data_IF_818648369149
#
_entry.id   IF_818648369149
#
_cell.length_a   1.000
_cell.length_b   1.000
_cell.length_c   1.000
_cell.angle_alpha   90.00
_cell.angle_beta   90.00
_cell.angle_gamma   90.00
#
_symmetry.space_group_name_H-M   'P 1'
#
loop_
_entity.id
_entity.type
_entity.pdbx_description
1 polymer ?
#
# COMPACT_ATOMS: atom_id res chain seq x y z
N UNK A 1 -0.29 -11.14 29.71
CA UNK A 1 1.27 -11.22 28.39
C UNK A 1 0.84 -11.16 27.01
N UNK A 2 0.94 -10.14 26.51
CA UNK A 2 0.82 -10.38 24.90
C UNK A 2 1.92 -9.73 24.31
N UNK A 3 2.52 -11.00 23.75
CA UNK A 3 3.68 -11.22 22.58
C UNK A 3 3.72 -9.99 21.85
N UNK A 4 4.81 -9.38 21.70
CA UNK A 4 4.99 -8.28 20.53
C UNK A 4 5.20 -9.53 19.47
N UNK A 5 4.59 -9.73 18.60
CA UNK A 5 4.92 -10.60 17.34
C UNK A 5 6.37 -9.43 16.43
N UNK A 6 7.36 -9.74 16.39
CA UNK A 6 8.80 -8.89 16.15
C UNK A 6 8.45 -8.36 14.30
N UNK A 7 8.99 -7.40 14.05
CA UNK A 7 9.41 -7.33 12.66
C UNK A 7 9.45 -9.08 11.61
N UNK A 8 10.40 -9.93 12.49
CA UNK A 8 10.54 -10.96 12.23
C UNK A 8 9.39 -12.29 11.35
N UNK A 9 7.88 -11.70 12.39
CA UNK A 9 6.74 -12.61 11.69
C UNK A 9 5.89 -11.91 10.58
N UNK A 10 5.73 -10.03 10.73
CA UNK A 10 5.33 -9.85 9.75
C UNK A 10 5.71 -9.63 8.35
N UNK A 11 7.35 -9.88 8.39
CA UNK A 11 7.52 -10.42 6.89
C UNK A 11 7.19 -11.78 6.65
N UNK A 12 7.02 -12.24 7.79
CA UNK A 12 6.68 -13.78 6.93
C UNK A 12 5.16 -13.92 6.66
N UNK A 13 4.33 -12.90 6.81
CA UNK A 13 2.38 -13.16 6.60
C UNK A 13 2.53 -12.11 5.39
N UNK A 14 3.55 -11.33 4.92
CA UNK A 14 3.54 -10.67 3.54
C UNK A 14 3.43 -12.01 2.54
N UNK A 15 3.05 -11.34 1.54
CA UNK A 15 2.91 -12.47 0.19
C UNK A 15 2.71 -10.98 -1.35
N UNK A 16 3.63 -11.28 -2.11
CA UNK A 16 3.45 -10.46 -3.63
C UNK A 16 2.21 -11.03 -4.14
N UNK A 17 1.55 -9.82 -4.67
CA UNK A 17 -0.16 -10.49 -4.60
C UNK A 17 -0.03 -10.56 -6.57
N UNK A 18 0.76 -9.72 -7.18
CA UNK A 18 0.94 -9.26 -8.43
C UNK A 18 2.12 -8.35 -8.63
N UNK A 19 2.75 -8.29 -9.63
CA UNK A 19 3.58 -7.43 -10.51
C UNK A 19 3.23 -6.77 -11.73
N UNK A 20 3.62 -5.67 -12.17
CA UNK A 20 2.78 -5.21 -13.56
C UNK A 20 3.89 -3.63 -13.46
N UNK A 21 4.64 -3.91 -14.87
CA UNK A 21 4.98 -2.90 -15.35
C UNK A 21 4.38 -2.26 -17.10
N UNK A 22 2.78 -2.32 -17.21
CA UNK A 22 2.33 -2.02 -18.24
C UNK A 22 1.18 -1.30 -16.97
N UNK A 23 -0.24 -0.23 -17.98
CA UNK A 23 -0.71 0.23 -17.92
C UNK A 23 -2.17 -0.98 -17.64
N UNK A 24 -1.94 -1.50 -18.62
CA UNK A 24 -2.77 -2.58 -18.98
C UNK A 24 -2.63 -3.86 -17.84
N UNK A 25 -1.31 -4.02 -17.56
CA UNK A 25 -1.40 -5.12 -15.96
C UNK A 25 -1.74 -4.40 -15.14
N UNK A 26 -1.37 -3.05 -14.65
CA UNK A 26 -2.15 -2.54 -13.32
C UNK A 26 -3.39 -2.47 -13.47
N UNK A 27 -4.45 -2.11 -14.43
CA UNK A 27 -5.81 -2.50 -14.57
C UNK A 27 -5.88 -4.05 -14.32
N UNK A 28 -5.73 -4.70 -14.91
CA UNK A 28 -5.76 -6.28 -15.00
C UNK A 28 -5.70 -6.43 -13.44
N UNK A 29 -4.61 -5.95 -12.50
CA UNK A 29 -4.40 -6.36 -11.47
C UNK A 29 -5.38 -5.89 -10.75
N UNK A 30 -5.50 -4.57 -10.53
CA UNK A 30 -6.68 -3.65 -10.04
C UNK A 30 -7.96 -4.39 -9.87
N UNK A 31 -8.50 -4.43 -11.17
CA UNK A 31 -9.65 -5.22 -11.04
C UNK A 31 -10.38 -6.14 -10.65
N UNK A 32 -9.17 -7.04 -10.65
CA UNK A 32 -9.04 -8.50 -9.95
C UNK A 32 -8.93 -9.28 -8.59
N UNK A 33 -8.72 -7.51 -7.61
CA UNK A 33 -8.55 -7.54 -6.25
C UNK A 33 -9.82 -7.06 -5.33
N UNK A 34 -9.53 -7.81 -4.34
CA UNK A 34 -11.13 -7.03 -3.24
C UNK A 34 -10.47 -5.67 -3.16
N UNK A 35 -11.27 -4.50 -3.11
CA UNK A 35 -10.97 -3.01 -2.62
C UNK A 35 -10.53 -3.10 -1.42
N UNK A 36 -9.66 -1.89 -1.04
CA UNK A 36 -9.24 -1.76 0.59
C UNK A 36 -10.85 -2.06 1.47
N UNK A 37 -11.61 -1.20 1.23
CA UNK A 37 -12.82 -1.52 1.82
C UNK A 37 -13.72 -2.96 2.24
N UNK A 38 -12.95 -3.66 1.77
CA UNK A 38 -13.43 -5.17 1.91
C UNK A 38 -12.39 -5.74 2.47
N UNK A 39 -11.19 -5.41 2.33
CA UNK A 39 -10.35 -5.88 3.42
C UNK A 39 -10.40 -6.45 4.72
N UNK A 40 -10.02 -8.04 5.21
CA UNK A 40 -10.30 -8.43 6.43
C UNK A 40 -9.51 -7.59 7.58
N UNK A 41 -10.02 -7.24 8.37
CA UNK A 41 -9.55 -6.56 9.91
C UNK A 41 -8.06 -7.27 10.23
N UNK A 42 -7.09 -6.01 10.17
CA UNK A 42 -5.62 -6.66 10.24
C UNK A 42 -5.09 -6.70 8.79
N UNK A 43 -5.62 -7.17 7.45
CA UNK A 43 -5.15 -7.01 6.77
C UNK A 43 -4.62 -5.71 5.75
N UNK A 44 -3.37 -5.33 4.99
CA UNK A 44 -3.10 -4.21 4.54
C UNK A 44 -1.96 -4.89 3.08
N UNK A 45 -2.81 -3.42 2.29
CA UNK A 45 -2.05 -3.31 0.58
C UNK A 45 -0.81 -2.96 1.14
N UNK A 46 -0.13 -2.72 0.43
CA UNK A 46 1.58 -2.10 -0.58
C UNK A 46 1.75 -2.05 -1.63
N UNK A 47 2.33 -1.27 -2.00
CA UNK A 47 2.20 -0.81 -3.33
C UNK A 47 3.57 -0.32 -3.51
N UNK A 48 4.74 -0.84 -3.93
CA UNK A 48 6.21 -0.66 -3.40
C UNK A 48 7.02 -0.73 -5.21
N UNK A 49 7.47 0.29 -5.67
CA UNK A 49 8.37 -0.24 -7.20
C UNK A 49 9.61 -1.85 -6.80
N UNK A 50 9.67 -2.42 -7.95
CA UNK A 50 10.31 -3.94 -8.20
C UNK A 50 12.14 -3.36 -6.78
N UNK A 51 12.35 -4.14 -6.14
CA UNK A 51 13.39 -4.32 -5.63
C UNK A 51 13.20 -3.59 -3.94
N UNK A 52 12.12 -3.08 -3.69
CA UNK A 52 11.97 -2.49 -2.61
C UNK A 52 10.80 -2.95 -1.95
N UNK A 53 11.92 -3.29 -0.27
CA UNK A 53 10.62 -4.13 0.35
C UNK A 53 9.89 -3.53 1.34
N UNK A 54 9.04 -3.67 1.88
CA UNK A 54 7.71 -2.59 2.45
C UNK A 54 8.58 -2.41 3.93
N UNK A 55 9.11 -2.46 4.26
CA UNK A 55 10.08 -1.92 5.65
C UNK A 55 11.23 -1.38 5.52
N UNK A 56 10.81 -0.48 6.71
CA UNK A 56 12.04 0.39 7.24
C UNK A 56 13.28 0.16 7.28
N UNK A 57 13.63 -1.19 7.63
CA UNK A 57 14.95 -1.82 7.49
C UNK A 57 15.25 -1.55 6.06
N UNK A 58 15.01 -1.70 4.58
CA UNK A 58 15.48 -1.38 3.27
C UNK A 58 16.19 -0.03 3.10
N UNK A 59 17.32 -0.17 2.65
CA UNK A 59 18.12 0.64 2.71
C UNK A 59 17.28 1.91 1.85
N UNK A 60 16.31 1.63 1.27
CA UNK A 60 15.50 2.91 0.14
C UNK A 60 14.84 3.54 1.16
N UNK A 61 14.35 2.56 2.31
CA UNK A 61 13.29 3.21 3.16
C UNK A 61 13.92 3.80 4.87
N UNK A 62 15.34 3.13 4.67
CA UNK A 62 15.76 3.98 6.12
C UNK A 62 16.37 5.74 6.33
N UNK A 63 16.40 6.24 5.37
CA UNK A 63 16.54 7.29 5.50
C UNK A 63 15.31 8.22 5.10
N UNK A 64 14.08 7.68 5.05
CA UNK A 64 12.86 8.18 3.77
C UNK A 64 11.73 9.31 5.38
N UNK A 65 10.85 9.01 5.09
CA UNK A 65 9.49 8.89 5.86
C UNK A 65 8.45 8.52 5.43
N UNK A 66 6.99 9.07 6.18
CA UNK A 66 5.81 8.37 5.64
C UNK A 66 5.21 9.37 5.81
N UNK A 67 3.81 9.94 4.57
CA UNK A 67 2.91 10.02 5.34
C UNK A 67 1.78 9.63 5.43
N UNK A 68 0.70 10.03 6.36
CA UNK A 68 0.39 8.88 6.69
C UNK A 68 -1.41 9.45 6.63
N UNK A 69 -2.24 9.07 6.42
CA UNK A 69 -3.85 9.55 6.30
C UNK A 69 -4.59 8.67 7.02
N UNK A 70 -5.00 9.30 8.44
CA UNK A 70 -6.42 8.20 9.16
C UNK A 70 -7.57 9.15 8.80
N UNK A 71 -8.39 8.05 8.10
CA UNK A 71 -9.84 8.59 8.41
C UNK A 71 -10.42 8.33 9.77
N UNK A 72 -10.84 9.61 10.30
CA UNK A 72 -12.06 9.69 11.05
C UNK A 72 -12.89 8.78 11.56
N UNK A 73 -13.17 8.32 12.09
CA UNK A 73 -14.69 7.38 12.23
C UNK A 73 -15.44 7.65 12.93
N UNK A 74 -15.76 8.98 12.73
CA UNK A 74 -17.31 9.47 12.81
C UNK A 74 -18.18 9.14 12.39
N UNK A 75 -19.21 8.01 12.64
CA UNK A 75 -20.58 7.51 11.87
C UNK A 75 -20.13 6.67 10.91
N UNK A 76 -19.18 5.72 10.32
CA UNK A 76 -19.19 4.56 9.53
C UNK A 76 -17.65 4.87 8.56
N UNK A 77 -17.29 3.81 8.29
CA UNK A 77 -16.29 3.61 7.09
C UNK A 77 -17.14 4.41 5.74
N UNK A 78 -16.61 5.64 5.47
CA UNK A 78 -17.48 6.00 4.33
C UNK A 78 -16.61 5.13 3.21
N UNK A 79 -17.16 4.04 2.43
CA UNK A 79 -16.39 2.68 2.01
C UNK A 79 -15.90 3.31 0.45
N UNK A 80 -16.56 4.58 -0.11
CA UNK A 80 -16.27 5.00 -1.23
C UNK A 80 -14.84 6.06 -1.06
N UNK A 81 -14.73 6.63 -0.11
CA UNK A 81 -13.38 7.83 -0.18
C UNK A 81 -12.54 6.84 0.23
N UNK A 82 -12.11 5.55 1.28
CA UNK A 82 -11.34 4.95 1.19
C UNK A 82 -10.88 4.18 -0.09
N UNK A 83 -11.89 3.78 -0.78
CA UNK A 83 -11.28 2.96 -2.28
C UNK A 83 -10.97 4.07 -3.03
N UNK A 84 -11.57 4.85 -3.29
CA UNK A 84 -11.23 6.20 -3.84
C UNK A 84 -9.86 7.10 -3.83
N UNK A 85 -9.30 6.94 -2.77
CA UNK A 85 -8.19 7.87 -1.89
C UNK A 85 -7.00 6.78 -2.60
N UNK A 86 -7.18 5.22 -2.12
CA UNK A 86 -6.32 4.29 -2.52
C UNK A 86 -6.25 4.45 -3.77
N UNK A 87 -6.83 4.59 -4.69
CA UNK A 87 -6.99 4.25 -6.25
C UNK A 87 -6.07 5.52 -6.88
N UNK A 88 -7.09 6.45 -6.44
CA UNK A 88 -5.95 7.61 -6.72
C UNK A 88 -4.42 7.98 -6.27
N UNK A 89 -4.08 7.60 -5.00
CA UNK A 89 -2.72 7.18 -4.79
C UNK A 89 -2.28 6.27 -5.19
N UNK A 90 -2.76 4.99 -6.29
CA UNK A 90 -1.61 4.21 -7.69
C UNK A 90 -1.44 4.90 -8.57
N UNK A 91 -2.79 5.24 -9.00
CA UNK A 91 -2.58 6.52 -10.39
C UNK A 91 -1.88 7.75 -10.35
N UNK A 92 -1.02 8.17 -9.22
CA UNK A 92 -0.28 9.15 -9.00
C UNK A 92 0.87 8.44 -8.61
N UNK A 93 1.10 7.39 -8.34
CA UNK A 93 2.57 6.53 -8.16
C UNK A 93 2.51 6.07 -10.09
N UNK A 94 2.23 5.35 -10.42
CA UNK A 94 1.77 4.83 -11.53
C UNK A 94 2.22 5.86 -12.65
N UNK A 95 1.43 7.00 -12.62
CA UNK A 95 1.59 8.15 -13.85
C UNK A 95 2.78 9.12 -13.51
N UNK A 96 3.43 8.76 -12.07
CA UNK A 96 4.39 9.53 -11.83
C UNK A 96 4.50 11.05 -11.58
N UNK A 97 3.06 11.61 -11.42
CA UNK A 97 2.33 13.19 -11.52
C UNK A 97 3.07 13.88 -10.05
N UNK A 98 4.32 13.57 -9.53
CA UNK A 98 5.34 14.08 -8.49
C UNK A 98 6.06 14.98 -9.16
N UNK A 99 6.58 15.95 -8.34
CA UNK A 99 7.62 16.91 -8.87
C UNK A 99 8.55 15.94 -8.57
N UNK A 100 8.97 15.39 -7.33
CA UNK A 100 10.07 14.61 -7.20
C UNK A 100 9.98 13.16 -7.34
N UNK A 101 9.47 12.32 -8.15
CA UNK A 101 8.69 11.19 -8.67
C UNK A 101 9.72 10.02 -8.11
N UNK A 102 10.98 10.35 -8.61
CA UNK A 102 12.38 9.55 -7.74
C UNK A 102 12.78 9.59 -6.31
N UNK A 103 12.07 10.03 -5.42
CA UNK A 103 11.89 10.33 -4.32
C UNK A 103 11.16 9.07 -3.50
N UNK A 104 10.15 8.45 -4.44
CA UNK A 104 8.88 8.21 -3.94
C UNK A 104 9.04 6.41 -4.32
#
# INVERSE_FOLDING_TARGET
>A
SGRRSGANDWAKNMKRVSEFDTIEDFWGTINNIPPPSKLPVGCNYHLFREGIMPMWEDAHNAKGGKWTYNEKRNGGRSTKTVDDMWLYTMLSLVGETYPDSDQI
#
